data_IF_462180893593
#
_entry.id   IF_462180893593
#
_cell.length_a   1.000
_cell.length_b   1.000
_cell.length_c   1.000
_cell.angle_alpha   90.00
_cell.angle_beta   90.00
_cell.angle_gamma   90.00
#
_symmetry.space_group_name_H-M   'P 1'
#
loop_
_entity.id
_entity.type
_entity.pdbx_description
1 polymer ?
#
# COMPACT_ATOMS: atom_id res chain seq x y z
N UNK A 1 -12.46 20.52 1.52
CA UNK A 1 -12.84 20.24 -0.08
C UNK A 1 -11.56 19.43 -0.10
N UNK A 2 -11.80 17.71 -0.50
CA UNK A 2 -10.67 16.77 0.23
C UNK A 2 -10.47 16.83 -1.35
N UNK A 3 -8.95 17.59 -1.86
CA UNK A 3 -8.48 17.30 -2.69
C UNK A 3 -7.81 15.61 -3.32
N UNK A 4 -8.97 14.97 -3.56
CA UNK A 4 -8.08 13.67 -4.29
C UNK A 4 -7.66 13.67 -5.31
N UNK A 5 -6.22 14.13 -5.19
CA UNK A 5 -5.05 14.12 -6.30
C UNK A 5 -4.98 13.13 -7.01
N UNK A 6 -5.96 12.38 -7.88
CA UNK A 6 -6.00 12.08 -8.91
C UNK A 6 -5.00 12.15 -9.49
N UNK A 7 -4.20 10.96 -10.17
CA UNK A 7 -2.56 11.54 -11.22
C UNK A 7 -3.04 10.48 -11.93
N UNK A 8 -2.97 10.70 -13.26
CA UNK A 8 -2.50 9.26 -14.51
C UNK A 8 -1.25 9.26 -14.63
N UNK A 9 -1.08 8.15 -14.87
CA UNK A 9 0.48 6.96 -15.20
C UNK A 9 0.01 6.11 -16.43
N UNK A 10 0.58 6.22 -17.60
CA UNK A 10 0.12 5.31 -18.46
C UNK A 10 -1.31 5.32 -18.51
N UNK A 11 -1.98 6.21 -19.13
CA UNK A 11 -3.53 5.65 -19.01
C UNK A 11 -4.14 5.19 -17.65
N UNK A 12 -3.82 4.96 -16.62
CA UNK A 12 -4.01 4.64 -15.38
C UNK A 12 -4.44 5.70 -14.29
N UNK A 13 -5.82 5.70 -14.06
CA UNK A 13 -6.28 6.76 -13.12
C UNK A 13 -5.80 6.36 -11.70
N UNK A 14 -4.22 7.22 -11.03
CA UNK A 14 -4.23 6.82 -9.52
C UNK A 14 -4.37 7.80 -8.53
N UNK A 15 -5.15 7.22 -7.77
CA UNK A 15 -5.33 7.65 -6.45
C UNK A 15 -3.91 8.05 -5.55
N UNK A 16 -3.45 9.08 -5.56
CA UNK A 16 -2.00 9.09 -4.77
C UNK A 16 -2.31 9.41 -3.31
N UNK A 17 -3.49 9.42 -2.92
CA UNK A 17 -3.69 9.56 -1.06
C UNK A 17 -3.92 8.25 -0.50
N UNK A 18 -4.58 6.58 -1.62
CA UNK A 18 -4.67 5.61 -1.02
C UNK A 18 -3.17 5.09 -1.12
N UNK A 19 -2.16 5.48 -2.13
CA UNK A 19 -1.13 5.19 -2.90
C UNK A 19 0.04 5.64 -1.39
N UNK A 20 -0.46 6.50 -0.52
CA UNK A 20 0.64 7.31 0.27
C UNK A 20 0.21 6.81 1.54
N UNK A 21 -1.08 6.08 1.58
CA UNK A 21 -1.69 5.51 2.69
C UNK A 21 -1.22 4.13 2.45
N UNK A 22 -1.17 3.46 1.90
CA UNK A 22 -0.63 2.15 1.76
C UNK A 22 1.06 2.19 1.84
N UNK A 23 1.76 3.38 1.44
CA UNK A 23 3.30 3.04 1.24
C UNK A 23 3.53 3.05 3.10
N UNK A 24 2.96 4.02 3.73
CA UNK A 24 3.19 4.60 4.70
C UNK A 24 2.70 3.03 5.99
N UNK A 25 1.64 2.24 5.50
CA UNK A 25 1.42 0.61 6.30
C UNK A 25 2.54 -0.08 6.03
N UNK A 26 3.18 0.43 4.47
CA UNK A 26 4.40 -1.13 4.28
C UNK A 26 5.83 -0.73 5.16
N UNK A 27 6.02 0.63 5.14
CA UNK A 27 7.58 1.27 5.97
C UNK A 27 6.82 0.64 7.70
N UNK A 28 6.11 1.27 8.03
CA UNK A 28 6.12 0.79 9.54
C UNK A 28 5.83 -1.21 9.72
N UNK A 29 5.22 -1.67 9.06
CA UNK A 29 5.34 -2.82 8.88
C UNK A 29 6.80 -3.56 8.70
N UNK A 30 7.51 -2.87 7.78
CA UNK A 30 8.61 -3.33 7.75
C UNK A 30 9.65 -3.25 8.47
N UNK A 31 9.76 -2.21 8.83
CA UNK A 31 10.45 -1.90 10.25
C UNK A 31 9.88 -2.23 11.42
N UNK A 32 8.63 -3.01 11.58
CA UNK A 32 8.63 -3.64 12.71
C UNK A 32 8.84 -5.43 12.52
N UNK A 33 8.68 -5.52 11.44
CA UNK A 33 9.14 -6.96 10.85
C UNK A 33 11.01 -7.00 10.97
N UNK A 34 11.60 -5.92 10.90
CA UNK A 34 13.12 -6.21 11.14
C UNK A 34 13.73 -5.99 12.25
N UNK A 35 12.54 -5.99 13.10
CA UNK A 35 13.02 -6.01 14.51
C UNK A 35 12.40 -7.79 14.97
N UNK A 36 11.14 -7.97 14.70
CA UNK A 36 10.12 -9.06 14.98
C UNK A 36 10.62 -10.72 14.07
N UNK A 37 11.69 -10.32 13.00
CA UNK A 37 11.88 -11.79 11.90
C UNK A 37 10.42 -12.33 11.38
N UNK A 38 9.00 -11.48 11.55
CA UNK A 38 7.64 -12.32 11.81
C UNK A 38 7.57 -13.32 10.28
N UNK A 39 7.86 -12.21 9.25
CA UNK A 39 7.93 -12.07 7.67
C UNK A 39 9.08 -12.32 6.98
N UNK A 40 9.31 -13.68 6.01
CA UNK A 40 9.96 -13.30 5.23
C UNK A 40 9.23 -11.95 3.81
N UNK A 41 10.75 -12.12 2.76
CA UNK A 41 10.16 -11.06 1.93
C UNK A 41 9.24 -11.77 0.55
N UNK A 42 9.00 -13.14 0.64
CA UNK A 42 7.75 -13.19 -0.13
C UNK A 42 6.46 -13.51 0.69
N UNK A 43 6.47 -13.27 2.10
CA UNK A 43 5.13 -13.24 2.45
C UNK A 43 5.09 -11.61 2.77
N UNK A 44 5.99 -10.73 3.04
CA UNK A 44 5.62 -9.53 2.93
C UNK A 44 5.07 -9.16 0.94
N UNK A 45 6.03 -9.78 0.63
CA UNK A 45 5.07 -9.39 -0.96
C UNK A 45 3.84 -9.70 -1.23
N UNK A 46 3.73 -10.65 -0.70
CA UNK A 46 2.27 -11.59 -0.71
C UNK A 46 1.03 -10.33 0.41
N UNK A 47 1.66 -10.17 1.39
CA UNK A 47 0.91 -9.56 2.26
C UNK A 47 0.71 -7.42 1.42
N UNK A 48 1.49 -7.47 0.71
CA UNK A 48 1.51 -5.77 0.22
C UNK A 48 0.13 -6.27 -0.95
N UNK A 49 0.06 -7.47 -1.57
CA UNK A 49 -0.76 -7.53 -2.53
C UNK A 49 -2.37 -7.97 -2.29
N UNK A 50 -2.19 -8.22 -1.05
CA UNK A 50 -3.54 -8.19 -0.46
C UNK A 50 -4.23 -6.70 0.30
N UNK A 51 -3.23 -6.16 0.56
CA UNK A 51 -3.43 -4.88 1.12
C UNK A 51 -4.21 -3.72 -0.10
N UNK A 52 -3.62 -3.87 -1.29
CA UNK A 52 -3.74 -3.33 -2.69
C UNK A 52 -5.07 -3.73 -2.98
N UNK A 53 -5.37 -5.03 -2.69
CA UNK A 53 -6.55 -5.65 -3.00
C UNK A 53 -7.82 -5.21 -2.16
N UNK A 54 -7.28 -5.12 -0.95
CA UNK A 54 -8.42 -4.89 0.29
C UNK A 54 -8.96 -3.46 -0.05
N UNK A 55 -8.10 -2.47 -0.25
CA UNK A 55 -8.41 -1.00 -0.73
C UNK A 55 -8.52 -0.82 -1.70
N UNK A 56 -8.81 -1.17 -2.62
CA UNK A 56 -9.73 -1.37 -4.04
C UNK A 56 -11.31 -2.28 -4.09
N UNK A 57 -11.10 -3.13 -3.29
CA UNK A 57 -12.49 -3.76 -3.39
C UNK A 57 -13.99 -3.03 -2.23
N UNK A 58 -12.90 -1.64 -1.48
CA UNK A 58 -13.99 -1.14 -0.90
C UNK A 58 -14.36 -0.01 -1.72
N UNK A 59 -15.61 0.02 -2.19
CA UNK A 59 -16.69 0.46 -2.92
C UNK A 59 -17.65 1.25 -2.03
#
# INVERSE_FOLDING_TARGET
>A
MNDCKITEFNGIEIDTEKVQKILKKLIIKEKTNIKTKQHNDGEMVKYIKKMIEEEVECY
#
